data_IF_939365049256
#
_entry.id   IF_939365049256
#
_cell.length_a   1.000
_cell.length_b   1.000
_cell.length_c   1.000
_cell.angle_alpha   90.00
_cell.angle_beta   90.00
_cell.angle_gamma   90.00
#
_symmetry.space_group_name_H-M   'P 1'
#
loop_
_entity.id
_entity.type
_entity.pdbx_description
1 polymer ?
#
# COMPACT_ATOMS: atom_id res chain seq x y z
N UNK A 1 -23.43 -4.53 -1.10
CA UNK A 1 -23.63 -3.27 -1.88
C UNK A 1 -23.34 -1.96 -1.62
N UNK A 2 -21.71 -1.24 -2.22
CA UNK A 2 -21.40 -0.30 -1.29
C UNK A 2 -22.59 0.59 -2.16
N UNK A 3 -23.47 1.31 -1.48
CA UNK A 3 -24.67 2.45 -1.51
C UNK A 3 -23.40 3.63 -1.97
N UNK A 4 -21.86 3.60 -1.81
CA UNK A 4 -21.71 4.95 -2.01
C UNK A 4 -20.08 4.58 -2.50
N UNK A 5 -19.12 4.54 -3.66
CA UNK A 5 -18.00 3.97 -4.08
C UNK A 5 -17.40 5.38 -3.37
N UNK A 6 -17.17 5.82 -2.82
CA UNK A 6 -16.27 7.23 -2.61
C UNK A 6 -16.25 6.60 -1.07
N UNK A 7 -16.76 6.12 -0.28
CA UNK A 7 -16.74 4.89 0.85
C UNK A 7 -14.95 4.13 1.09
N UNK A 8 -15.05 3.60 0.09
CA UNK A 8 -13.67 3.31 0.17
C UNK A 8 -12.30 3.87 -0.51
N UNK A 9 -12.70 4.91 -0.21
CA UNK A 9 -11.89 5.98 -0.36
C UNK A 9 -11.20 6.71 0.80
N UNK A 10 -11.84 6.00 1.59
CA UNK A 10 -11.62 6.64 3.72
C UNK A 10 -11.39 5.33 4.17
N UNK A 11 -12.34 4.04 3.83
CA UNK A 11 -12.25 3.28 4.63
C UNK A 11 -10.93 2.07 4.00
N UNK A 12 -10.72 2.50 2.85
CA UNK A 12 -9.47 1.09 2.52
C UNK A 12 -8.17 1.74 3.28
N UNK A 13 -7.64 3.04 2.73
CA UNK A 13 -6.37 3.64 3.37
C UNK A 13 -6.53 3.30 5.28
N UNK A 14 -7.50 3.95 5.89
CA UNK A 14 -7.48 4.07 7.24
C UNK A 14 -7.56 2.46 7.30
N UNK A 15 -8.60 1.40 6.96
CA UNK A 15 -8.17 0.03 7.26
C UNK A 15 -6.52 -0.58 7.35
N UNK A 16 -5.94 -0.06 6.07
CA UNK A 16 -4.79 0.15 5.77
C UNK A 16 -3.35 0.62 7.06
N UNK A 17 -3.76 1.81 7.21
CA UNK A 17 -3.34 2.67 8.56
C UNK A 17 -3.31 1.69 9.79
N UNK A 18 -4.52 1.35 10.15
CA UNK A 18 -4.69 0.30 11.14
C UNK A 18 -4.14 -1.02 11.26
N UNK A 19 -4.01 -1.82 10.24
CA UNK A 19 -3.75 -2.93 9.58
C UNK A 19 -2.20 -2.86 10.06
N UNK A 20 -1.43 -1.84 9.71
CA UNK A 20 -0.06 -1.79 9.75
C UNK A 20 0.11 -1.77 10.40
N UNK A 21 -0.39 -0.21 11.27
CA UNK A 21 0.07 0.10 12.57
C UNK A 21 0.20 -1.05 13.99
N UNK A 22 -0.63 -2.30 13.54
CA UNK A 22 -0.82 -3.10 15.07
C UNK A 22 0.57 -3.69 14.67
N UNK A 23 1.26 -3.82 13.52
CA UNK A 23 2.53 -4.29 13.64
C UNK A 23 3.82 -3.40 14.46
N UNK A 24 3.55 -2.15 14.15
CA UNK A 24 4.62 -1.33 14.76
C UNK A 24 5.67 -2.06 16.47
N UNK A 25 4.63 -2.39 17.39
CA UNK A 25 4.98 -2.83 18.15
C UNK A 25 6.23 -3.92 18.14
N UNK A 26 6.31 -4.65 16.66
CA UNK A 26 7.12 -5.60 16.76
C UNK A 26 8.37 -4.73 15.96
N UNK A 27 8.61 -4.02 15.48
CA UNK A 27 9.63 -3.41 14.71
C UNK A 27 10.25 -1.91 15.67
N UNK A 28 10.15 -1.87 16.75
CA UNK A 28 10.28 -0.70 17.93
C UNK A 28 9.33 0.01 18.37
N UNK A 29 8.27 -0.59 18.69
CA UNK A 29 7.10 0.07 19.43
C UNK A 29 6.18 1.08 19.02
N UNK A 30 5.27 1.56 19.79
CA UNK A 30 3.85 2.12 19.24
C UNK A 30 4.70 3.60 19.49
N UNK A 31 5.19 4.43 18.30
CA UNK A 31 6.10 5.49 18.91
C UNK A 31 5.27 6.47 17.34
N UNK A 32 4.92 7.56 17.76
CA UNK A 32 4.56 8.63 16.56
C UNK A 32 5.33 8.70 14.83
N UNK A 33 6.67 8.74 15.55
CA UNK A 33 7.32 8.29 14.13
C UNK A 33 7.03 6.79 13.12
N UNK A 34 6.93 5.98 14.03
CA UNK A 34 6.26 4.39 13.34
C UNK A 34 4.99 4.94 12.70
N UNK A 35 3.93 5.61 13.50
CA UNK A 35 2.95 5.34 12.93
C UNK A 35 3.10 6.69 11.51
N UNK A 36 3.77 7.66 11.33
CA UNK A 36 4.32 8.38 10.53
C UNK A 36 4.59 7.47 9.50
N UNK A 37 6.09 6.88 9.61
CA UNK A 37 6.21 5.97 8.63
C UNK A 37 4.85 4.99 7.78
N UNK A 38 4.35 4.38 8.77
CA UNK A 38 3.67 3.77 8.23
C UNK A 38 2.44 4.52 7.42
N UNK A 39 2.03 5.59 7.77
CA UNK A 39 1.35 6.48 7.11
C UNK A 39 1.54 6.90 5.84
N UNK A 40 3.30 7.23 5.56
CA UNK A 40 3.84 8.02 4.23
C UNK A 40 3.85 6.62 3.08
N UNK A 41 4.23 5.38 4.05
CA UNK A 41 4.47 4.51 3.29
C UNK A 41 3.73 3.22 2.90
N UNK A 42 2.33 3.39 4.07
CA UNK A 42 1.68 2.45 3.35
C UNK A 42 -0.31 3.27 2.77
N UNK A 43 -0.25 4.23 3.59
CA UNK A 43 -1.42 4.59 3.65
C UNK A 43 -1.68 5.78 2.37
N UNK A 44 -0.73 6.37 2.18
CA UNK A 44 -0.80 7.40 1.19
C UNK A 44 -0.95 6.59 -0.02
N UNK A 45 -0.14 5.21 -0.54
CA UNK A 45 -0.10 4.62 -1.38
C UNK A 45 -1.68 3.94 -1.69
N UNK A 46 -2.12 3.65 -0.42
CA UNK A 46 -3.09 2.60 -0.57
C UNK A 46 -4.54 3.82 -0.61
N UNK A 47 -4.14 4.84 -0.43
CA UNK A 47 -5.07 5.90 -0.97
C UNK A 47 -5.22 6.34 -2.35
N UNK A 48 -4.21 6.41 -2.87
CA UNK A 48 -3.75 6.52 -4.50
C UNK A 48 -4.20 5.57 -5.25
N UNK A 49 -4.15 4.07 -4.32
CA UNK A 49 -4.56 3.23 -5.78
C UNK A 49 -6.33 2.86 -5.33
N UNK A 50 -7.25 3.32 -3.91
CA UNK A 50 -8.02 3.66 -3.66
C UNK A 50 -8.80 4.72 -4.86
N UNK A 51 -7.97 5.97 -5.29
CA UNK A 51 -8.94 6.56 -6.19
C UNK A 51 -8.56 5.95 -7.49
N UNK A 52 -7.26 5.22 -8.51
CA UNK A 52 -7.53 4.80 -9.30
C UNK A 52 -8.47 3.84 -9.30
N UNK A 53 -8.87 2.51 -8.54
CA UNK A 53 -10.05 1.86 -8.45
C UNK A 53 -11.39 2.64 -8.54
N UNK A 54 -11.61 3.85 -8.12
CA UNK A 54 -13.19 4.40 -7.95
C UNK A 54 -13.46 4.73 -9.26
N UNK A 55 -11.92 5.64 -9.79
CA UNK A 55 -12.00 6.27 -11.80
C UNK A 55 -12.16 5.27 -12.49
N UNK A 56 -11.42 4.43 -12.49
CA UNK A 56 -11.42 3.50 -13.61
C UNK A 56 -12.06 2.32 -13.30
N UNK A 57 -13.28 2.36 -12.19
CA UNK A 57 -14.13 1.11 -12.15
C UNK A 57 -13.69 -0.12 -12.20
N UNK A 58 -12.28 0.07 -11.24
CA UNK A 58 -11.47 -1.74 -10.96
C UNK A 58 -12.55 -2.43 -9.91
N UNK A 59 -13.03 -2.18 -9.38
CA UNK A 59 -14.15 -2.95 -8.55
C UNK A 59 -15.15 -3.92 -9.67
N UNK A 60 -15.06 -3.79 -11.06
CA UNK A 60 -15.46 -4.81 -11.82
C UNK A 60 -14.73 -5.38 -13.00
N UNK A 61 -13.38 -5.47 -12.58
CA UNK A 61 -12.33 -6.10 -12.83
C UNK A 61 -12.11 -7.16 -12.25
N UNK A 62 -10.94 -8.36 -13.32
CA UNK A 62 -10.12 -9.15 -12.48
C UNK A 62 -9.97 -9.25 -11.48
N UNK A 63 -9.82 -10.10 -9.97
CA UNK A 63 -9.22 -9.77 -8.88
C UNK A 63 -7.68 -9.99 -9.15
N UNK A 64 -7.01 -10.55 -9.98
CA UNK A 64 -5.52 -10.69 -10.45
C UNK A 64 -4.77 -9.21 -10.43
N UNK A 65 -5.66 -8.57 -11.66
CA UNK A 65 -5.51 -7.43 -12.30
C UNK A 65 -5.48 -6.34 -11.09
N UNK A 66 -6.37 -6.38 -10.26
CA UNK A 66 -6.34 -5.25 -9.08
C UNK A 66 -5.38 -5.56 -8.21
N UNK A 67 -4.76 -7.17 -7.94
CA UNK A 67 -4.14 -7.26 -7.16
C UNK A 67 -2.40 -6.71 -7.74
N UNK A 68 -2.24 -6.97 -8.89
CA UNK A 68 -0.89 -6.23 -9.61
C UNK A 68 -0.72 -5.00 -10.03
N UNK A 69 -1.97 -4.29 -9.98
CA UNK A 69 -1.71 -2.95 -9.63
C UNK A 69 -1.52 -2.30 -8.68
N UNK A 70 -2.44 -3.22 -7.57
CA UNK A 70 -1.68 -2.30 -5.95
C UNK A 70 -0.62 -2.80 -5.66
N UNK A 71 0.04 -3.75 -6.11
CA UNK A 71 1.65 -4.14 -5.56
C UNK A 71 2.06 -3.44 -7.01
N UNK A 72 1.64 -2.59 -8.03
CA UNK A 72 3.18 -2.28 -8.88
C UNK A 72 3.14 -0.67 -8.35
N UNK A 73 1.48 0.15 -7.75
CA UNK A 73 1.44 1.98 -7.31
C UNK A 73 2.20 1.68 -6.32
N UNK A 74 2.30 0.63 -5.11
CA UNK A 74 3.33 0.22 -4.09
C UNK A 74 4.88 0.21 -4.19
N UNK A 75 4.98 -1.15 -5.03
CA UNK A 75 6.07 -0.72 -5.33
C UNK A 75 7.38 0.40 -6.01
N UNK A 76 6.83 0.97 -6.93
CA UNK A 76 6.78 2.15 -7.24
C UNK A 76 7.05 3.32 -6.73
N UNK A 77 5.82 3.60 -5.97
CA UNK A 77 5.88 4.36 -4.67
C UNK A 77 6.83 4.40 -3.38
N UNK A 78 6.94 2.91 -3.00
CA UNK A 78 8.13 2.79 -1.80
C UNK A 78 9.32 2.84 -2.76
N UNK A 79 9.96 2.38 -3.92
CA UNK A 79 11.37 2.71 -4.72
C UNK A 79 11.44 4.18 -4.55
N UNK A 80 10.61 5.23 -4.92
CA UNK A 80 10.89 6.47 -4.83
C UNK A 80 10.92 7.24 -3.39
N UNK A 81 10.32 6.64 -2.62
CA UNK A 81 10.18 7.02 -1.39
C UNK A 81 11.44 6.65 -0.33
N UNK A 82 12.05 5.22 -0.73
CA UNK A 82 13.15 4.78 0.09
C UNK A 82 13.95 5.42 -1.19
N UNK A 83 14.09 6.26 -1.91
CA UNK A 83 15.50 6.06 -2.58
C UNK A 83 15.37 8.56 -1.74
N UNK A 84 14.60 8.80 -1.87
CA UNK A 84 14.59 10.29 -1.44
C UNK A 84 14.78 10.23 0.27
N UNK A 85 14.52 8.85 0.66
CA UNK A 85 14.75 9.04 2.16
C UNK A 85 16.24 8.36 2.62
N UNK A 86 16.89 7.95 1.62
CA UNK A 86 18.10 6.43 1.70
C UNK A 86 19.02 7.82 2.19
N UNK A 87 19.73 7.26 3.31
CA UNK A 87 21.02 8.21 3.26
C UNK A 87 21.95 7.70 2.73
N UNK A 88 22.71 9.42 1.81
CA UNK A 88 23.75 9.02 0.90
C UNK A 88 24.82 8.19 0.84
N UNK A 89 24.99 7.42 2.19
CA UNK A 89 26.34 6.83 2.34
C UNK A 89 26.56 5.39 1.42
N UNK A 90 25.50 5.25 1.20
CA UNK A 90 25.80 3.79 0.28
C UNK A 90 25.87 3.93 -1.03
N UNK A 91 26.85 4.47 -1.70
CA UNK A 91 27.35 4.31 -2.95
C UNK A 91 27.33 3.14 -3.47
N UNK A 92 26.76 2.20 -4.19
CA UNK A 92 26.73 0.89 -4.97
C UNK A 92 25.93 0.53 -5.65
N UNK A 93 25.88 -0.76 -6.24
CA UNK A 93 24.87 -1.76 -7.08
C UNK A 93 23.85 -2.44 -5.83
N UNK A 94 24.73 -3.06 -4.47
CA UNK A 94 23.95 -3.25 -3.57
C UNK A 94 22.79 -2.41 -2.70
N UNK A 95 23.18 -1.22 -2.66
CA UNK A 95 21.76 -0.34 -2.63
C UNK A 95 20.76 -0.07 -3.34
N UNK A 96 21.02 -0.05 -4.51
CA UNK A 96 19.96 -0.19 -5.54
C UNK A 96 19.50 -1.51 -5.44
N UNK A 97 20.00 -2.41 -5.41
CA UNK A 97 18.98 -4.06 -4.86
C UNK A 97 18.35 -4.44 -3.79
N UNK A 98 18.85 -3.32 -2.51
CA UNK A 98 18.46 -3.45 -1.24
C UNK A 98 17.37 -2.40 -1.57
N UNK A 99 17.15 -1.12 -2.04
CA UNK A 99 15.82 -0.18 -2.39
C UNK A 99 14.85 -1.49 -2.88
N UNK A 100 15.12 -2.21 -4.01
CA UNK A 100 14.20 -2.77 -4.97
C UNK A 100 13.32 -4.16 -3.94
N UNK A 101 14.31 -4.59 -2.99
CA UNK A 101 14.27 -5.62 -2.25
C UNK A 101 13.01 -5.35 -1.55
N UNK A 102 13.56 -4.20 -0.88
CA UNK A 102 12.42 -3.11 0.33
C UNK A 102 11.11 -3.04 -0.33
N UNK A 103 11.11 -2.42 -1.56
CA UNK A 103 9.99 -2.15 -2.17
C UNK A 103 9.20 -3.48 -2.24
N UNK A 104 9.26 -4.47 -2.37
CA UNK A 104 8.88 -5.73 -2.72
C UNK A 104 8.08 -6.47 -1.96
N UNK A 105 9.10 -6.38 -0.03
CA UNK A 105 8.47 -6.64 1.16
C UNK A 105 7.68 -5.54 0.73
N UNK A 106 6.76 -4.67 0.60
CA UNK A 106 5.84 -3.55 0.61
C UNK A 106 4.60 -3.64 -0.17
N UNK A 107 5.10 -4.31 -1.50
CA UNK A 107 4.44 -4.38 -2.93
C UNK A 107 3.14 -5.59 -2.58
N UNK A 108 4.06 -6.60 -2.03
CA UNK A 108 3.73 -8.28 -1.94
C UNK A 108 2.06 -8.01 -0.62
N UNK A 109 2.34 -7.68 0.57
CA UNK A 109 1.43 -7.27 1.39
C UNK A 109 0.10 -6.48 0.78
N UNK A 110 0.67 -5.42 0.13
CA UNK A 110 -0.40 -4.23 -0.75
C UNK A 110 -1.44 -4.82 -1.26
N UNK A 111 -0.67 -6.00 -2.39
CA UNK A 111 -1.51 -6.60 -3.49
C UNK A 111 -1.70 -7.95 -2.41
N UNK A 112 -1.83 -8.09 -1.28
CA UNK A 112 -2.82 -9.38 -0.80
C UNK A 112 -3.55 -8.60 0.16
N UNK A 113 -3.23 -7.55 0.35
CA UNK A 113 -4.19 -7.04 1.29
C UNK A 113 -5.43 -6.49 0.56
N UNK A 114 -5.10 -5.72 -1.02
CA UNK A 114 -6.20 -5.43 -1.72
C UNK A 114 -6.91 -6.48 -2.21
N UNK A 115 -6.66 -7.47 -2.80
CA UNK A 115 -7.06 -8.82 -2.83
C UNK A 115 -8.31 -9.12 -2.11
N UNK A 116 -8.08 -9.21 -0.41
CA UNK A 116 -8.98 -9.80 0.59
C UNK A 116 -9.73 -8.43 0.99
N UNK A 117 -9.63 -7.40 1.13
CA UNK A 117 -10.11 -5.91 1.60
C UNK A 117 -10.98 -5.59 -0.18
N UNK A 118 -10.40 -5.56 -1.00
CA UNK A 118 -11.05 -4.86 -2.33
C UNK A 118 -12.31 -6.07 -2.35
N UNK A 119 -12.47 -7.22 -2.33
CA UNK A 119 -13.12 -8.01 -2.59
C UNK A 119 -14.54 -8.46 -1.51
N UNK A 120 -14.16 -7.76 -0.65
CA UNK A 120 -15.46 -7.23 0.42
C UNK A 120 -16.21 -5.91 -0.16
N UNK A 121 -16.24 -5.32 -0.92
CA UNK A 121 -16.53 -3.87 -1.64
C UNK A 121 -16.63 -4.32 -2.92
N UNK A 122 -16.47 -5.69 -3.54
CA UNK A 122 -16.88 -5.92 -4.81
C UNK A 122 -18.24 -6.59 -4.73
N UNK A 123 -19.05 -6.67 -5.77
CA UNK A 123 -20.23 -6.75 -5.43
C UNK A 123 -20.60 -8.29 -6.00
N UNK A 124 -20.83 -9.22 -4.73
CA UNK A 124 -21.26 -10.81 -4.68
C UNK A 124 -21.90 -10.84 -5.56
N UNK A 125 -21.92 -11.66 -6.96
CA UNK A 125 -23.22 -12.16 -7.79
C UNK A 125 -23.02 -13.31 -6.89
#
# INVERSE_FOLDING_TARGET
MLKNPKLILLVFPLLTQIIISLFLPFFGGINADGMFDVFVLATIPAFLFAIVCVVQKYHQRNLVQIAFFSGMVMFLYSIITISVYADEAISGWGNSLAIILYALMFALPSSVYALIILRLFLPKK
#
